data_IF_551776439652
#
_entry.id   IF_551776439652
#
_cell.length_a   1.000
_cell.length_b   1.000
_cell.length_c   1.000
_cell.angle_alpha   90.00
_cell.angle_beta   90.00
_cell.angle_gamma   90.00
#
_symmetry.space_group_name_H-M   'P 1'
#
loop_
_entity.id
_entity.type
_entity.pdbx_description
1 polymer ?
#
# COMPACT_ATOMS: atom_id res chain seq x y z
N UNK A 1 -10.81 -15.62 -18.29
CA UNK A 1 -10.09 -14.42 -17.42
C UNK A 1 -8.25 -14.49 -17.66
N UNK A 2 -7.72 -15.24 -18.79
CA UNK A 2 -6.85 -14.74 -18.71
C UNK A 2 -6.03 -13.57 -18.94
N UNK A 3 -6.81 -12.93 -19.24
CA UNK A 3 -6.24 -11.42 -19.25
C UNK A 3 -6.26 -10.38 -17.95
N UNK A 4 -6.87 -11.13 -16.89
CA UNK A 4 -6.65 -10.39 -15.87
C UNK A 4 -5.65 -10.37 -14.54
N UNK A 5 -4.88 -11.52 -14.80
CA UNK A 5 -3.99 -12.86 -14.10
C UNK A 5 -2.43 -12.14 -13.87
N UNK A 6 -2.02 -12.12 -15.19
CA UNK A 6 -0.67 -11.44 -14.89
C UNK A 6 -0.29 -9.73 -14.69
N UNK A 7 0.76 -9.39 -14.35
CA UNK A 7 1.52 -8.48 -13.86
C UNK A 7 1.01 -7.11 -15.07
N UNK A 8 0.49 -6.13 -14.85
CA UNK A 8 0.72 -4.70 -15.85
C UNK A 8 2.34 -4.21 -15.80
N UNK A 9 2.70 -3.85 -16.60
CA UNK A 9 3.83 -3.13 -16.26
C UNK A 9 3.42 -1.14 -16.66
N UNK A 10 2.24 -1.09 -16.85
CA UNK A 10 1.58 0.48 -17.05
C UNK A 10 0.43 0.54 -16.82
N UNK A 11 -0.17 1.57 -16.40
CA UNK A 11 -1.63 1.58 -15.82
C UNK A 11 -2.15 1.39 -14.81
N UNK A 12 -3.43 0.65 -14.87
CA UNK A 12 -4.34 -0.20 -14.27
C UNK A 12 -3.51 -2.02 -13.97
N UNK A 13 -3.41 -2.08 -12.73
CA UNK A 13 -3.79 -3.72 -12.28
C UNK A 13 -2.74 -3.68 -11.17
N UNK A 14 -2.30 -5.21 -10.67
CA UNK A 14 -0.88 -5.45 -10.19
C UNK A 14 0.25 -5.57 -11.39
N UNK A 15 1.36 -5.34 -10.14
CA UNK A 15 2.60 -5.03 -10.90
C UNK A 15 3.27 -5.92 -10.42
N UNK A 16 4.80 -6.74 -10.99
CA UNK A 16 5.63 -7.49 -10.32
C UNK A 16 6.32 -6.63 -8.69
N UNK A 17 6.02 -6.00 -8.69
CA UNK A 17 6.46 -5.69 -7.46
C UNK A 17 5.70 -5.60 -6.32
N UNK A 18 4.59 -5.65 -6.52
CA UNK A 18 3.54 -6.00 -5.19
C UNK A 18 2.67 -4.75 -5.70
N UNK A 19 2.85 -3.69 -6.21
CA UNK A 19 2.04 -2.55 -6.34
C UNK A 19 0.63 -2.72 -6.69
N UNK A 20 -0.09 -2.52 -6.65
CA UNK A 20 -1.72 -2.36 -7.09
C UNK A 20 -1.93 -0.75 -7.72
N UNK A 21 -2.24 -0.20 -9.11
CA UNK A 21 -2.41 0.96 -9.30
C UNK A 21 -3.77 0.83 -10.12
N UNK A 22 -4.89 1.73 -9.47
CA UNK A 22 -5.66 2.38 -10.38
C UNK A 22 -6.14 3.56 -10.48
N UNK A 23 -7.16 3.76 -11.40
CA UNK A 23 -7.68 5.08 -11.63
C UNK A 23 -6.09 6.04 -11.91
N UNK A 24 -5.58 5.32 -13.11
CA UNK A 24 -4.14 5.90 -13.86
C UNK A 24 -2.56 5.69 -12.94
N UNK A 25 -3.03 6.01 -11.93
CA UNK A 25 -1.75 6.69 -11.28
C UNK A 25 -2.07 6.30 -9.40
N UNK A 26 -3.27 6.25 -8.95
CA UNK A 26 -3.30 5.78 -7.33
C UNK A 26 -2.95 4.70 -6.76
N UNK A 27 -2.21 4.82 -5.72
CA UNK A 27 -1.73 3.11 -5.28
C UNK A 27 -3.07 2.79 -4.25
N UNK A 28 -3.33 1.43 -4.52
CA UNK A 28 -4.93 1.19 -4.69
C UNK A 28 -5.09 -0.29 -3.92
N UNK A 29 -4.06 -0.72 -3.11
CA UNK A 29 -4.53 -2.32 -2.82
C UNK A 29 -4.76 -2.55 -2.12
N UNK A 30 -5.36 -1.54 -0.57
CA UNK A 30 -6.24 -1.84 0.06
C UNK A 30 -7.97 -1.46 -0.38
N UNK A 31 -8.00 -1.34 -1.46
CA UNK A 31 -9.62 -0.81 -1.91
C UNK A 31 -9.77 -1.27 -3.27
N UNK A 32 -9.40 -1.04 -4.53
CA UNK A 32 -9.77 -1.47 -5.25
C UNK A 32 -9.04 -2.61 -5.72
N UNK A 33 -7.28 -2.55 -5.31
CA UNK A 33 -6.66 -4.30 -5.35
C UNK A 33 -7.53 -5.07 -4.35
N UNK A 34 -8.15 -4.82 -3.48
CA UNK A 34 -9.00 -5.69 -2.85
C UNK A 34 -10.22 -6.13 -3.55
N UNK A 35 -11.10 -5.14 -3.60
CA UNK A 35 -12.28 -5.65 -4.54
C UNK A 35 -11.78 -6.56 -5.98
N UNK A 36 -10.79 -6.31 -6.26
CA UNK A 36 -10.15 -7.18 -7.61
C UNK A 36 -9.96 -8.23 -7.25
N UNK A 37 -9.52 -8.35 -5.68
CA UNK A 37 -9.24 -9.84 -4.63
C UNK A 37 -10.64 -10.44 -4.65
N UNK A 38 -11.62 -9.65 -3.91
CA UNK A 38 -12.71 -10.16 -3.67
C UNK A 38 -13.53 -10.62 -4.61
N UNK A 39 -13.71 -9.91 -5.97
CA UNK A 39 -13.93 -10.83 -7.11
C UNK A 39 -13.83 -12.38 -7.86
N UNK A 40 -12.39 -12.31 -7.51
CA UNK A 40 -11.59 -13.54 -8.32
C UNK A 40 -11.60 -14.46 -7.00
N UNK A 41 -11.82 -14.38 -5.77
CA UNK A 41 -11.65 -15.12 -5.07
C UNK A 41 -13.33 -16.10 -5.01
N UNK A 42 -14.16 -14.50 -4.88
CA UNK A 42 -15.82 -15.27 -5.16
C UNK A 42 -15.53 -16.45 -6.16
N UNK A 43 -15.49 -15.86 -7.51
CA UNK A 43 -15.62 -16.94 -8.37
C UNK A 43 -14.92 -17.87 -8.80
N UNK A 44 -13.23 -18.22 -7.78
CA UNK A 44 -13.06 -19.34 -7.44
C UNK A 44 -13.55 -20.29 -6.84
N UNK A 45 -13.90 -20.01 -5.37
CA UNK A 45 -14.86 -20.85 -4.62
C UNK A 45 -16.29 -20.88 -5.39
N UNK A 46 -17.05 -20.45 -6.25
CA UNK A 46 -18.21 -20.62 -6.85
C UNK A 46 -17.76 -22.11 -7.45
N UNK A 47 -16.83 -22.25 -8.54
CA UNK A 47 -16.46 -22.93 -9.30
C UNK A 47 -15.78 -24.19 -9.21
N UNK A 48 -15.21 -24.15 -7.55
CA UNK A 48 -14.03 -25.08 -7.54
C UNK A 48 -15.23 -26.31 -7.26
N UNK A 49 -14.15 -27.50 -7.56
CA UNK A 49 -14.37 -28.74 -7.86
C UNK A 49 -15.74 -29.68 -8.64
N UNK A 50 -16.46 -28.21 -9.54
CA UNK A 50 -17.05 -28.45 -10.66
C UNK A 50 -16.38 -28.14 -11.96
N UNK A 51 -16.72 -28.42 -12.95
CA UNK A 51 -16.37 -28.58 -14.60
C UNK A 51 -15.90 -27.66 -15.01
N UNK A 52 -16.02 -26.34 -14.59
CA UNK A 52 -16.17 -25.21 -15.02
C UNK A 52 -14.71 -24.83 -13.86
N UNK A 53 -14.28 -25.29 -13.20
CA UNK A 53 -13.32 -24.97 -12.36
C UNK A 53 -12.08 -24.04 -12.95
N UNK A 54 -11.31 -22.98 -12.61
CA UNK A 54 -10.63 -22.19 -12.89
C UNK A 54 -8.99 -22.71 -12.99
N UNK A 55 -8.65 -23.44 -14.10
CA UNK A 55 -7.40 -24.23 -14.64
C UNK A 55 -6.52 -23.55 -15.03
N UNK A 56 -6.77 -22.23 -15.89
CA UNK A 56 -6.04 -21.28 -15.93
C UNK A 56 -4.28 -21.26 -15.29
N UNK A 57 -3.44 -21.39 -16.14
CA UNK A 57 -2.29 -21.56 -15.55
C UNK A 57 -1.72 -19.83 -14.48
N UNK A 58 -2.31 -19.02 -15.27
CA UNK A 58 -2.15 -17.57 -15.07
C UNK A 58 -2.94 -17.26 -13.49
N UNK A 59 -3.58 -18.16 -13.26
CA UNK A 59 -3.88 -17.90 -11.58
C UNK A 59 -3.22 -18.27 -10.64
N UNK A 60 -1.81 -18.67 -11.02
CA UNK A 60 -0.77 -18.67 -9.58
C UNK A 60 -0.03 -17.14 -9.23
N UNK A 61 -0.75 -16.00 -10.31
CA UNK A 61 -0.45 -15.11 -9.81
C UNK A 61 -1.31 -14.42 -8.74
N UNK A 62 -2.12 -14.63 -8.64
CA UNK A 62 -3.13 -14.48 -7.80
C UNK A 62 -2.73 -14.80 -5.98
N UNK A 63 -1.80 -15.69 -6.29
CA UNK A 63 -1.22 -16.54 -5.28
C UNK A 63 -0.01 -15.05 -4.37
N UNK A 64 0.24 -14.34 -5.66
CA UNK A 64 1.71 -13.60 -5.53
C UNK A 64 1.01 -12.30 -5.51
N UNK A 65 0.05 -12.15 -6.16
CA UNK A 65 -1.03 -10.88 -5.41
C UNK A 65 -0.78 -10.62 -3.65
N UNK A 66 -1.28 -11.99 -3.33
CA UNK A 66 -1.70 -12.51 -2.27
C UNK A 66 -0.19 -12.26 -1.16
N UNK A 67 0.40 -12.55 -1.66
CA UNK A 67 2.23 -12.71 -0.78
C UNK A 67 2.69 -11.16 -1.09
N UNK A 68 2.81 -10.62 -1.92
CA UNK A 68 3.53 -9.63 -2.18
C UNK A 68 2.88 -8.10 -2.32
N UNK A 69 1.14 -8.48 -2.39
CA UNK A 69 0.34 -7.25 -2.80
C UNK A 69 -0.80 -6.98 -1.84
N UNK A 70 -0.66 -7.92 -0.73
CA UNK A 70 -1.09 -7.54 0.45
C UNK A 70 -1.05 -7.88 1.78
N UNK A 71 -0.21 -9.12 1.58
CA UNK A 71 0.40 -9.56 2.85
C UNK A 71 1.84 -8.14 3.60
N UNK A 72 2.27 -7.65 2.72
CA UNK A 72 3.15 -6.38 3.40
C UNK A 72 2.73 -5.74 3.59
N UNK A 73 1.36 -5.52 3.60
CA UNK A 73 0.20 -3.99 4.06
C UNK A 73 -0.49 -4.10 5.26
N UNK A 74 0.24 -5.69 6.31
CA UNK A 74 -0.76 -5.89 7.63
C UNK A 74 0.35 -5.01 8.91
N UNK A 75 -0.27 -4.63 9.53
CA UNK A 75 0.13 -4.36 10.82
C UNK A 75 -1.27 -5.27 11.91
N UNK A 76 -1.16 -6.08 12.65
CA UNK A 76 -1.83 -6.74 13.62
C UNK A 76 -3.51 -6.79 13.00
N UNK A 77 -3.58 -7.47 11.71
CA UNK A 77 -4.52 -7.54 11.13
C UNK A 77 -5.75 -6.19 10.68
N UNK A 78 -5.16 -5.17 10.65
CA UNK A 78 -5.20 -3.97 10.11
C UNK A 78 -4.56 -3.46 8.75
N UNK A 79 -5.69 -3.13 8.01
CA UNK A 79 -4.65 -2.94 6.85
C UNK A 79 -4.15 -1.60 6.85
N UNK A 80 -3.07 -1.17 6.03
CA UNK A 80 -2.20 0.18 6.41
C UNK A 80 -2.80 1.04 5.36
N UNK A 81 -3.21 2.56 5.89
CA UNK A 81 -3.65 3.67 5.08
C UNK A 81 -2.88 3.89 3.79
N UNK A 82 -2.01 4.08 3.69
CA UNK A 82 -1.29 4.61 2.76
C UNK A 82 -1.58 3.98 1.38
N UNK A 83 -2.46 3.29 1.80
CA UNK A 83 -2.83 2.16 -0.16
C UNK A 83 -4.04 1.99 -0.21
N UNK A 84 -5.07 3.09 0.38
CA UNK A 84 -6.04 2.98 0.61
C UNK A 84 -7.11 4.12 -0.28
N UNK A 85 -6.16 5.07 -0.80
CA UNK A 85 -6.89 6.17 -1.56
C UNK A 85 -7.86 7.02 -0.98
N UNK A 86 -8.97 7.22 -1.45
CA UNK A 86 -9.63 8.17 -1.40
C UNK A 86 -10.59 7.49 -0.05
N UNK A 87 -10.55 6.23 0.21
CA UNK A 87 -11.00 5.26 1.32
C UNK A 87 -10.85 5.82 2.62
N UNK A 88 -9.50 6.18 2.40
CA UNK A 88 -9.22 6.69 4.07
C UNK A 88 -10.40 7.87 4.51
N UNK A 89 -10.94 8.57 3.77
CA UNK A 89 -11.79 9.61 4.07
C UNK A 89 -13.23 8.81 4.45
N UNK A 90 -13.67 7.20 3.91
CA UNK A 90 -14.80 6.91 4.56
C UNK A 90 -15.20 6.34 5.60
N UNK A 91 -16.03 6.41 6.79
CA UNK A 91 -16.35 5.83 8.22
C UNK A 91 -16.42 4.93 7.96
N UNK A 92 -17.08 3.98 7.25
CA UNK A 92 -17.64 2.73 6.95
C UNK A 92 -16.39 1.99 6.45
N UNK A 93 -14.85 1.98 6.01
CA UNK A 93 -13.90 1.22 5.18
C UNK A 93 -13.07 1.66 6.01
N UNK A 94 -12.75 1.31 7.09
CA UNK A 94 -11.14 1.53 8.15
C UNK A 94 -10.28 -0.02 7.82
N UNK A 95 -8.63 0.37 8.07
CA UNK A 95 -8.13 -0.55 7.95
C UNK A 95 -8.28 -2.10 8.65
N UNK A 96 -9.07 -1.78 10.01
CA UNK A 96 -9.33 -3.45 10.30
C UNK A 96 -10.91 -4.00 9.99
N UNK A 97 -11.35 -3.40 9.22
CA UNK A 97 -12.30 -3.30 8.08
C UNK A 97 -12.02 -4.69 6.58
N UNK A 98 -10.92 -3.60 6.15
CA UNK A 98 -10.60 -3.87 5.10
C UNK A 98 -9.67 -5.36 4.99
N UNK A 99 -8.54 -5.34 6.12
CA UNK A 99 -7.85 -6.56 7.11
C UNK A 99 -8.59 -7.36 7.12
N UNK A 100 -9.61 -7.19 8.03
CA UNK A 100 -10.54 -8.30 7.94
C UNK A 100 -11.27 -9.35 6.63
N UNK A 101 -11.39 -8.29 6.14
CA UNK A 101 -11.70 -8.90 4.79
C UNK A 101 -11.03 -9.67 3.67
N UNK A 102 -10.12 -9.07 3.67
CA UNK A 102 -8.61 -9.66 2.70
C UNK A 102 -8.60 -10.99 3.54
N UNK A 103 -8.53 -10.94 4.74
CA UNK A 103 -7.79 -12.17 5.53
C UNK A 103 -8.97 -13.28 5.36
N UNK A 104 -10.59 -12.88 5.15
CA UNK A 104 -11.22 -14.24 4.82
C UNK A 104 -11.25 -14.48 3.16
N UNK A 105 -10.46 -13.42 2.37
CA UNK A 105 -10.28 -13.66 0.72
C UNK A 105 -9.01 -14.70 0.65
N UNK A 106 -8.23 -14.71 1.43
CA UNK A 106 -6.43 -15.53 2.01
C UNK A 106 -7.00 -16.71 2.34
N UNK A 107 -7.98 -16.71 3.31
CA UNK A 107 -8.57 -17.85 3.66
C UNK A 107 -9.34 -18.61 2.59
N UNK A 108 -10.03 -18.38 1.85
CA UNK A 108 -10.84 -18.76 1.23
C UNK A 108 -10.04 -19.41 -0.32
N UNK A 109 -9.45 -18.28 -0.71
CA UNK A 109 -8.56 -19.48 -1.60
C UNK A 109 -7.35 -20.39 -0.92
N UNK A 110 -7.59 -20.52 0.07
CA UNK A 110 -5.93 -21.36 0.88
C UNK A 110 -7.55 -22.59 1.06
N UNK A 111 -8.52 -22.66 0.94
CA UNK A 111 -9.49 -23.89 1.00
C UNK A 111 -9.79 -24.35 -0.22
N UNK A 112 -9.58 -23.52 -1.09
CA UNK A 112 -9.55 -24.50 -2.63
C UNK A 112 -9.30 -25.43 -3.15
N UNK A 113 -9.93 -26.78 -3.31
CA UNK A 113 -9.25 -27.89 -4.51
C UNK A 113 -8.07 -27.99 -5.13
N UNK A 114 -7.79 -26.22 -5.70
CA UNK A 114 -6.68 -26.51 -7.36
C UNK A 114 -5.32 -25.60 -6.13
N UNK A 115 -5.46 -25.05 -4.95
CA UNK A 115 -4.37 -24.16 -4.42
C UNK A 115 -3.46 -25.77 -4.17
N UNK A 116 -2.01 -25.19 -4.61
CA UNK A 116 -0.88 -25.56 -3.86
C UNK A 116 -0.28 -25.70 -2.52
N UNK A 117 -0.18 -27.39 -1.79
CA UNK A 117 0.20 -27.32 -0.50
C UNK A 117 1.23 -26.23 0.15
N UNK A 118 2.60 -25.99 -0.54
CA UNK A 118 2.82 -24.80 0.06
C UNK A 118 2.43 -23.04 0.22
N UNK A 119 1.55 -23.27 -0.86
CA UNK A 119 0.35 -21.61 -0.58
C UNK A 119 -0.25 -21.91 0.31
N UNK A 120 -1.38 -23.28 0.33
CA UNK A 120 -2.25 -23.69 1.25
C UNK A 120 -1.61 -23.41 3.25
N UNK A 121 -0.35 -23.82 3.07
CA UNK A 121 0.49 -23.59 4.31
C UNK A 121 0.80 -21.96 4.83
N UNK A 122 1.11 -21.51 3.55
CA UNK A 122 1.79 -19.94 3.94
C UNK A 122 0.60 -19.19 3.88
N UNK A 123 -0.71 -19.26 3.62
CA UNK A 123 -2.05 -18.50 3.43
C UNK A 123 -2.83 -18.92 5.19
N UNK A 124 -2.92 -20.21 5.20
CA UNK A 124 -3.45 -20.48 6.74
C UNK A 124 -2.84 -19.92 8.35
N UNK A 125 -1.24 -19.70 7.85
CA UNK A 125 -0.55 -19.67 8.59
C UNK A 125 -0.89 -18.11 8.87
N UNK A 126 -0.36 -17.30 7.90
CA UNK A 126 -1.03 -16.00 8.02
C UNK A 126 -2.02 -15.30 8.54
N UNK A 127 -3.10 -16.07 7.90
CA UNK A 127 -4.85 -16.03 8.52
C UNK A 127 -4.84 -16.26 9.70
N UNK A 128 -4.04 -17.24 10.54
CA UNK A 128 -4.15 -17.68 12.04
C UNK A 128 -3.32 -16.33 12.86
N UNK A 129 -2.10 -15.74 12.32
CA UNK A 129 -1.60 -14.83 12.63
C UNK A 129 -0.89 -13.60 11.84
N UNK A 130 -1.66 -12.64 11.54
CA UNK A 130 -1.76 -11.42 10.17
C UNK A 130 -0.64 -10.61 10.46
N UNK A 131 0.70 -11.16 10.87
CA UNK A 131 1.95 -10.65 10.52
C UNK A 131 2.82 -10.74 9.85
N UNK A 132 2.97 -9.61 8.86
CA UNK A 132 4.07 -9.55 8.10
C UNK A 132 5.12 -10.42 9.13
N UNK A 133 6.33 -10.71 8.15
CA UNK A 133 7.97 -11.23 8.43
C UNK A 133 8.78 -9.48 8.81
N UNK A 134 9.30 -9.53 9.72
CA UNK A 134 10.58 -8.41 9.54
C UNK A 134 11.25 -8.22 8.37
N UNK A 135 10.97 -7.09 7.48
CA UNK A 135 11.75 -6.96 6.39
C UNK A 135 11.27 -5.39 5.54
N UNK A 136 12.14 -5.43 4.62
CA UNK A 136 11.73 -4.08 3.77
C UNK A 136 11.22 -4.45 2.63
N UNK A 137 10.12 -3.49 2.05
CA UNK A 137 9.23 -3.72 1.16
C UNK A 137 9.29 -2.55 0.32
N UNK A 138 9.86 -2.65 -0.79
CA UNK A 138 9.65 -1.27 -2.11
C UNK A 138 8.73 -1.83 -3.09
N UNK A 139 7.57 -0.87 -3.02
CA UNK A 139 6.62 -0.51 -4.35
C UNK A 139 7.21 0.65 -4.41
N UNK A 140 7.82 0.34 -5.95
CA UNK A 140 8.45 1.17 -6.76
C UNK A 140 7.19 1.94 -8.11
N UNK A 141 6.44 0.61 -8.29
CA UNK A 141 5.33 1.17 -9.71
C UNK A 141 4.26 2.19 -8.80
N UNK A 142 4.11 2.16 -7.39
CA UNK A 142 3.04 2.94 -6.63
C UNK A 142 3.96 3.99 -5.64
N UNK A 143 5.14 4.06 -5.82
CA UNK A 143 5.82 4.69 -4.77
C UNK A 143 5.80 4.70 -3.29
N UNK A 144 5.62 3.52 -2.86
CA UNK A 144 5.10 3.10 -1.25
C UNK A 144 6.45 2.35 -1.02
N UNK A 145 6.94 2.60 0.36
CA UNK A 145 7.70 1.63 0.89
C UNK A 145 7.27 1.63 2.61
N UNK A 146 7.39 0.06 2.92
CA UNK A 146 6.85 -0.97 4.15
C UNK A 146 8.33 -1.03 4.43
N UNK A 147 8.39 -0.88 5.94
CA UNK A 147 9.67 -1.47 6.95
C UNK A 147 8.81 -2.35 8.26
N UNK A 148 9.12 -3.12 8.00
CA UNK A 148 8.36 -4.07 9.18
C UNK A 148 9.62 -4.60 10.24
N UNK A 149 9.91 -4.43 11.52
CA UNK A 149 10.81 -4.47 12.30
C UNK A 149 9.81 -5.45 13.90
N UNK A 150 10.75 -6.01 14.23
CA UNK A 150 10.35 -6.54 15.73
C UNK A 150 9.21 -6.16 16.57
N UNK A 151 9.80 -4.02 17.09
CA UNK A 151 9.15 -3.81 17.93
C UNK A 151 8.01 -2.80 16.87
N UNK A 152 7.77 -2.19 15.61
CA UNK A 152 7.15 -1.26 14.94
C UNK A 152 6.81 -1.99 13.86
N UNK A 153 6.15 -0.97 12.54
CA UNK A 153 6.54 -1.35 11.12
C UNK A 153 5.94 0.38 10.67
N UNK A 154 7.10 0.38 9.80
CA UNK A 154 6.76 1.78 9.32
C UNK A 154 6.21 2.11 7.81
N UNK A 155 5.39 2.92 7.17
CA UNK A 155 5.46 2.66 5.79
C UNK A 155 5.61 4.58 5.24
N UNK A 156 5.81 4.45 4.23
CA UNK A 156 6.13 5.30 3.79
C UNK A 156 5.49 6.20 2.27
N UNK A 157 4.69 6.84 2.10
CA UNK A 157 3.85 7.32 1.34
C UNK A 157 4.60 8.62 0.16
N UNK A 158 4.82 8.53 -1.09
CA UNK A 158 5.33 9.10 -1.56
C UNK A 158 4.92 9.60 -3.31
N UNK A 159 4.98 10.76 -3.59
CA UNK A 159 4.19 10.84 -5.38
C UNK A 159 5.17 10.99 -6.27
N UNK A 160 4.99 10.75 -7.33
CA UNK A 160 5.93 11.43 -8.83
C UNK A 160 5.72 11.80 -9.98
N UNK A 161 6.37 11.78 -10.79
CA UNK A 161 5.63 11.93 -12.30
C UNK A 161 4.77 10.67 -13.10
N UNK A 162 4.91 9.62 -11.81
CA UNK A 162 3.94 7.96 -11.91
C UNK A 162 2.61 8.29 -11.45
N UNK A 163 2.85 9.00 -10.11
CA UNK A 163 1.81 8.65 -8.42
C UNK A 163 1.43 10.13 -8.36
N UNK A 164 0.12 9.82 -8.01
CA UNK A 164 -0.40 11.54 -7.55
C UNK A 164 -0.11 11.08 -6.47
N UNK A 165 0.00 12.46 -5.71
CA UNK A 165 -0.02 12.59 -4.28
C UNK A 165 -1.06 12.55 -3.20
N UNK A 166 -2.67 12.21 -4.11
CA UNK A 166 -3.52 11.94 -3.11
C UNK A 166 -4.95 11.57 -4.24
N UNK A 167 -6.12 11.36 -3.97
CA UNK A 167 -7.19 11.15 -4.99
C UNK A 167 -8.58 11.50 -3.63
N UNK A 168 -9.15 12.69 -4.67
CA UNK A 168 -10.49 12.93 -4.14
C UNK A 168 -11.49 12.42 -4.60
N UNK A 169 -12.58 12.70 -4.21
CA UNK A 169 -13.87 12.08 -5.41
C UNK A 169 -14.49 13.49 -5.46
N UNK A 170 -14.52 14.85 -5.56
CA UNK A 170 -15.08 16.05 -5.63
C UNK A 170 -15.99 16.71 -4.50
N UNK A 171 -15.50 16.57 -3.73
CA UNK A 171 -16.50 16.64 -2.86
C UNK A 171 -16.66 15.49 -1.37
N UNK A 172 -16.78 14.20 -2.16
CA UNK A 172 -17.61 13.02 -1.59
C UNK A 172 -16.87 12.26 -0.65
N UNK A 173 -15.64 12.27 -0.92
CA UNK A 173 -14.48 11.23 -0.23
C UNK A 173 -13.05 11.93 -0.34
N UNK A 174 -11.93 11.57 0.92
CA UNK A 174 -11.09 12.78 0.97
C UNK A 174 -10.68 14.10 0.68
N UNK A 175 -11.73 14.65 0.82
CA UNK A 175 -11.71 16.35 0.63
C UNK A 175 -10.28 17.21 1.08
N UNK A 176 -9.70 16.48 2.03
CA UNK A 176 -8.71 17.24 2.65
C UNK A 176 -7.17 16.22 2.36
N UNK A 177 -7.22 15.38 1.33
CA UNK A 177 -6.14 14.34 1.19
C UNK A 177 -4.70 14.97 0.80
N UNK A 178 -4.69 16.69 0.87
CA UNK A 178 -3.66 17.59 0.18
C UNK A 178 -2.29 16.89 0.12
N UNK A 179 -1.60 16.34 1.13
CA UNK A 179 -0.47 16.14 1.36
C UNK A 179 -0.12 14.75 1.40
N UNK A 180 -0.56 13.79 1.31
CA UNK A 180 -0.64 12.64 1.75
C UNK A 180 0.44 11.61 0.83
N UNK A 181 1.15 12.40 -0.05
CA UNK A 181 1.65 11.68 -0.90
C UNK A 181 2.84 12.48 -0.47
N UNK A 182 2.85 13.38 -0.22
CA UNK A 182 4.12 14.88 0.49
C UNK A 182 5.29 14.01 0.98
N UNK A 183 5.44 12.63 0.76
CA UNK A 183 6.56 12.15 2.08
C UNK A 183 5.96 11.58 3.44
N UNK A 184 4.35 11.27 3.41
CA UNK A 184 3.66 11.24 4.78
C UNK A 184 4.48 9.74 5.13
N UNK A 185 4.41 9.75 6.57
CA UNK A 185 5.15 8.26 7.32
C UNK A 185 3.72 8.11 7.82
N UNK A 186 3.71 6.50 8.24
CA UNK A 186 2.66 6.18 9.31
C UNK A 186 3.76 4.97 9.74
N UNK A 187 3.36 5.44 11.22
CA UNK A 187 3.89 4.74 12.01
C UNK A 187 3.09 3.67 12.97
N UNK A 188 3.04 2.57 12.84
CA UNK A 188 2.93 1.43 13.45
C UNK A 188 3.30 0.73 14.73
N UNK A 189 2.73 0.73 15.95
CA UNK A 189 3.29 0.57 17.65
C UNK A 189 2.59 -0.36 18.22
N UNK A 190 3.31 -1.37 18.98
CA UNK A 190 2.31 -1.78 20.33
C UNK A 190 1.75 -3.59 19.52
N UNK A 191 0.72 -3.66 20.44
CA UNK A 191 0.23 -4.98 20.33
C UNK A 191 -1.36 -4.87 19.43
N UNK A 192 -1.66 -3.94 19.30
CA UNK A 192 -3.05 -3.53 17.93
C UNK A 192 -2.75 -1.97 18.02
N UNK A 193 -3.07 -1.73 16.78
CA UNK A 193 -2.85 -0.50 15.67
C UNK A 193 -4.55 0.24 16.36
N UNK A 194 -4.22 1.06 16.85
CA UNK A 194 -5.28 2.32 17.10
C UNK A 194 -5.39 3.41 16.90
N UNK A 195 -3.99 3.69 16.39
CA UNK A 195 -3.50 5.22 15.51
C UNK A 195 -4.65 5.90 14.56
N UNK A 196 -4.41 4.90 13.47
CA UNK A 196 -5.24 5.16 12.23
C UNK A 196 -6.50 5.43 12.16
N UNK A 197 -7.27 4.69 13.42
CA UNK A 197 -8.62 4.19 13.43
C UNK A 197 -9.52 5.46 14.42
N UNK A 198 -10.48 5.03 14.48
CA UNK A 198 -11.45 5.81 15.67
C UNK A 198 -11.69 7.20 15.52
N UNK A 199 -11.37 7.79 14.11
CA UNK A 199 -11.61 9.01 14.07
C UNK A 199 -10.77 9.64 13.93
N UNK A 200 -9.63 8.94 13.54
CA UNK A 200 -8.01 9.73 13.26
C UNK A 200 -8.74 11.08 11.93
N UNK A 201 -8.79 10.26 10.80
CA UNK A 201 -9.09 11.03 9.60
C UNK A 201 -9.72 11.86 9.87
N UNK A 202 -11.24 12.06 10.54
CA UNK A 202 -12.10 13.38 10.50
C UNK A 202 -11.46 14.19 11.60
N UNK A 203 -10.24 13.96 12.08
CA UNK A 203 -9.78 14.62 13.32
C UNK A 203 -8.32 15.08 13.03
N UNK A 204 -7.42 14.78 12.51
CA UNK A 204 -5.89 15.03 12.21
C UNK A 204 -6.42 16.59 11.36
N UNK A 205 -5.43 17.35 11.85
CA UNK A 205 -4.44 18.39 11.35
C UNK A 205 -4.36 17.87 10.33
N UNK A 206 -4.70 18.00 8.44
CA UNK A 206 -4.24 17.87 7.44
C UNK A 206 -3.00 18.66 6.54
N UNK A 207 -2.92 19.70 7.41
CA UNK A 207 -2.15 20.09 6.66
C UNK A 207 -0.43 19.84 7.42
N UNK A 208 -0.47 19.11 8.91
CA UNK A 208 0.54 19.09 9.40
C UNK A 208 0.71 17.45 9.34
N UNK A 209 0.38 16.84 8.22
CA UNK A 209 0.43 15.00 8.25
C UNK A 209 1.65 14.69 8.49
N UNK A 210 1.75 13.50 9.30
CA UNK A 210 3.27 13.11 9.84
C UNK A 210 4.37 13.02 8.79
N UNK A 211 5.76 13.84 8.77
CA UNK A 211 6.75 13.71 8.00
C UNK A 211 6.69 14.32 6.83
N UNK A 212 5.54 14.93 6.38
CA UNK A 212 5.40 15.58 4.89
C UNK A 212 6.16 17.05 5.39
N UNK A 213 6.56 17.73 4.17
CA UNK A 213 7.12 19.23 4.48
C UNK A 213 6.17 20.26 3.38
N UNK A 214 5.63 21.25 3.73
CA UNK A 214 4.39 22.14 3.35
C UNK A 214 4.80 23.17 3.51
N UNK A 215 4.00 24.19 2.31
CA UNK A 215 3.96 25.15 2.41
C UNK A 215 2.65 25.95 3.14
N UNK A 216 2.66 26.80 4.35
CA UNK A 216 1.30 26.72 5.09
C UNK A 216 0.29 27.94 4.16
N UNK A 217 -0.39 27.27 4.70
CA UNK A 217 -1.90 28.14 4.32
C UNK A 217 -1.96 27.61 2.65
N UNK A 218 -1.21 26.66 1.77
CA UNK A 218 -1.48 26.42 0.86
C UNK A 218 -2.29 24.77 0.72
N UNK A 219 -3.01 24.28 0.09
CA UNK A 219 -2.99 23.10 -0.34
C UNK A 219 -3.46 22.46 -1.68
N UNK A 220 -2.73 20.97 -2.14
CA UNK A 220 -2.27 20.94 -3.61
C UNK A 220 -3.09 20.57 -3.61
N UNK A 221 -3.49 20.31 -5.30
CA UNK A 221 -4.11 19.74 -6.48
C UNK A 221 -3.99 18.19 -6.56
N UNK A 222 -4.93 17.59 -6.68
CA UNK A 222 -4.59 16.12 -6.70
C UNK A 222 -3.97 16.42 -8.04
N UNK A 223 -2.77 15.04 -8.29
CA UNK A 223 -1.98 15.47 -9.43
C UNK A 223 -1.08 14.55 -8.86
N UNK A 224 0.25 14.27 -10.06
CA UNK A 224 1.18 13.71 -9.96
C UNK A 224 1.96 14.75 -9.68
N UNK A 225 3.77 14.85 -9.48
CA UNK A 225 4.22 16.07 -9.16
C UNK A 225 5.34 16.28 -10.39
N UNK A 226 6.18 17.03 -10.44
CA UNK A 226 7.09 17.58 -12.09
C UNK A 226 7.88 16.03 -11.49
N UNK A 227 8.58 15.72 -10.46
CA UNK A 227 9.73 14.95 -9.96
C UNK A 227 10.04 13.57 -10.36
N UNK A 228 10.58 13.10 -10.97
CA UNK A 228 11.21 11.49 -10.96
C UNK A 228 12.01 11.25 -10.13
N UNK A 229 12.75 11.37 -9.46
CA UNK A 229 13.13 11.24 -8.46
C UNK A 229 12.87 10.91 -7.38
N UNK A 230 12.06 9.37 -7.25
CA UNK A 230 11.46 8.76 -6.01
C UNK A 230 11.84 7.05 -5.93
N UNK A 231 12.01 6.44 -4.57
CA UNK A 231 12.13 5.22 -4.78
C UNK A 231 13.30 5.00 -3.93
N UNK A 232 13.54 3.94 -3.57
CA UNK A 232 15.31 3.11 -2.78
C UNK A 232 15.45 1.73 -3.25
N UNK A 233 16.46 1.50 -2.47
CA UNK A 233 16.84 0.52 -2.39
C UNK A 233 16.74 -0.42 -0.80
N UNK A 234 17.34 -1.47 -0.75
CA UNK A 234 17.28 -2.40 0.36
C UNK A 234 18.63 -3.23 0.47
N UNK A 235 19.32 -3.33 1.80
CA UNK A 235 20.40 -4.27 1.64
C UNK A 235 19.62 -5.92 2.25
N UNK A 236 20.00 -6.58 1.79
CA UNK A 236 20.26 -8.30 2.01
C UNK A 236 20.92 -8.72 2.97
N UNK A 237 20.39 -9.83 3.64
CA UNK A 237 21.09 -10.31 4.89
C UNK A 237 21.97 -11.69 3.99
N UNK A 238 22.67 -12.48 4.69
CA UNK A 238 23.16 -13.72 4.39
C UNK A 238 22.65 -14.77 3.14
N UNK A 239 20.88 -14.76 3.82
CA UNK A 239 20.04 -15.60 2.96
C UNK A 239 19.31 -14.24 1.85
N UNK A 240 20.12 -13.70 1.19
CA UNK A 240 18.97 -12.67 0.36
C UNK A 240 17.63 -12.49 0.69
N UNK A 241 17.74 -12.39 2.47
CA UNK A 241 15.96 -11.57 2.75
C UNK A 241 16.53 -9.89 2.88
N UNK A 242 15.79 -8.73 2.48
CA UNK A 242 15.83 -7.98 2.64
C UNK A 242 15.29 -7.14 4.16
N UNK A 243 16.55 -7.04 5.13
CA UNK A 243 16.53 -6.43 6.27
C UNK A 243 16.51 -5.48 6.33
N UNK A 244 17.15 -4.37 6.14
CA UNK A 244 17.75 -2.43 6.00
C UNK A 244 16.86 -1.55 4.41
N UNK A 245 16.88 -0.46 4.70
CA UNK A 245 16.29 -0.02 3.31
C UNK A 245 16.49 1.72 3.20
N UNK A 246 16.69 2.31 2.40
CA UNK A 246 17.03 3.73 1.93
C UNK A 246 15.56 4.16 1.27
N UNK A 247 14.78 5.16 1.24
CA UNK A 247 14.03 5.46 0.70
C UNK A 247 14.32 6.92 0.05
N UNK A 248 14.16 7.70 -0.57
CA UNK A 248 14.48 9.27 -0.92
C UNK A 248 13.52 9.64 -2.24
N UNK A 249 12.78 11.01 -2.36
CA UNK A 249 11.96 11.75 -3.21
C UNK A 249 12.76 12.74 -3.65
N UNK A 250 12.47 13.84 -4.84
CA UNK A 250 12.35 15.07 -5.01
C UNK A 250 10.78 15.34 -4.25
N UNK A 251 10.48 16.29 -3.80
CA UNK A 251 9.48 16.65 -3.09
C UNK A 251 9.22 18.30 -4.62
N UNK A 252 8.30 18.30 -4.67
CA UNK A 252 7.81 19.53 -5.29
C UNK A 252 6.05 19.06 -5.79
N UNK A 253 5.67 19.56 -4.65
CA UNK A 253 3.50 19.94 -4.72
C UNK A 253 3.44 20.73 -5.77
N UNK A 254 2.21 20.26 -6.69
CA UNK A 254 1.09 20.72 -7.23
C UNK A 254 0.00 21.70 -6.27
N UNK A 255 0.38 22.89 -5.89
CA UNK A 255 -1.06 23.68 -5.49
C UNK A 255 -1.94 24.03 -6.23
N UNK A 256 -3.29 24.25 -5.34
CA UNK A 256 -4.28 24.98 -6.68
C UNK A 256 -4.37 26.42 -6.32
N UNK A 257 -3.07 26.79 -5.82
CA UNK A 257 -3.19 28.40 -5.96
C UNK A 257 -2.33 28.56 -7.11
N UNK A 258 -1.18 27.76 -7.55
CA UNK A 258 -0.07 28.12 -8.58
C UNK A 258 0.80 27.42 -8.32
N UNK A 259 2.42 27.69 -9.10
CA UNK A 259 3.25 27.00 -8.97
C UNK A 259 3.65 27.36 -7.72
N UNK A 260 4.39 25.84 -6.91
CA UNK A 260 5.00 25.80 -5.69
C UNK A 260 5.80 26.47 -5.95
N UNK A 261 6.45 27.10 -4.04
CA UNK A 261 7.49 27.55 -4.12
C UNK A 261 9.20 26.49 -3.35
N UNK A 262 8.20 25.49 -3.40
CA UNK A 262 8.91 24.51 -2.21
C UNK A 262 9.17 23.41 -2.89
N UNK A 263 10.54 23.27 -2.90
CA UNK A 263 11.49 21.80 -3.43
C UNK A 263 11.89 21.32 -2.09
N UNK A 264 12.22 19.99 -2.21
CA UNK A 264 12.86 19.11 -1.40
C UNK A 264 13.36 18.21 -1.66
N UNK A 265 14.74 17.65 -0.75
CA UNK A 265 14.96 16.51 -1.29
C UNK A 265 14.87 15.81 0.08
N UNK A 266 13.74 14.84 0.16
CA UNK A 266 13.62 13.71 1.54
C UNK A 266 14.18 12.73 1.32
N UNK A 267 15.02 11.99 2.17
CA UNK A 267 15.50 10.70 2.08
C UNK A 267 15.63 10.29 3.68
N UNK A 268 14.88 8.58 4.05
CA UNK A 268 14.38 8.21 4.81
C UNK A 268 15.23 7.03 4.78
N UNK A 269 16.13 6.46 5.55
CA UNK A 269 16.92 5.29 6.42
C UNK A 269 16.52 4.43 7.42
N UNK A 270 15.82 3.48 7.01
CA UNK A 270 15.25 2.17 8.13
C UNK A 270 16.30 1.17 8.30
N UNK A 271 16.40 1.51 9.65
CA UNK A 271 17.42 0.63 9.85
C UNK A 271 16.79 -0.35 11.08
N UNK A 272 17.10 -1.31 12.13
CA UNK A 272 16.44 -2.17 13.05
C UNK A 272 15.74 -2.10 13.96
N UNK A 273 15.66 -0.51 14.60
CA UNK A 273 14.95 0.00 15.81
C UNK A 273 14.72 1.01 15.77
N UNK A 274 15.14 1.98 14.34
CA UNK A 274 15.40 3.30 14.22
C UNK A 274 14.77 3.71 12.37
N UNK A 275 14.09 4.77 12.34
CA UNK A 275 14.40 5.44 11.21
C UNK A 275 14.76 7.08 11.43
N UNK A 276 15.67 7.18 10.01
CA UNK A 276 16.19 8.56 10.11
C UNK A 276 15.79 9.08 9.20
N UNK A 277 15.13 10.39 9.32
CA UNK A 277 14.52 11.28 8.64
C UNK A 277 15.24 12.17 8.10
N UNK A 278 16.13 12.23 7.02
CA UNK A 278 16.13 14.04 6.36
C UNK A 278 15.54 14.38 5.11
N UNK A 279 16.39 16.09 5.27
CA UNK A 279 15.61 16.85 4.59
C UNK A 279 16.33 17.73 4.09
N UNK A 280 16.68 18.43 2.99
CA UNK A 280 17.47 19.63 2.09
C UNK A 280 17.42 19.90 1.11
N UNK A 281 17.93 21.18 0.62
CA UNK A 281 17.52 21.99 -0.51
C UNK A 281 15.85 22.49 -0.64
#
# INVERSE_FOLDING_TARGET
MPDVFPPVTDGDGFYEDGSYVFHGNVPYNGHYGYVMLEGVTILTALLDGTPWSIVDSNYSYVYEWITDGFMPFYYQGSFMDCVRGRSVGTSGETGPDVGAEILSYIQTVANTSTTPTDKKTIFSNFVANPQPATGQYHFYNMDRVVAHRDNFSFALSMSSTRVNNYEDLFGDANTHGYFQGDGMTYLYVGSKDTQFVNGYWPSVDYYHLTGTTTEQGTISTPSPSDQDFVGGANVEDSNGSPVYGVAAFSLHPALKSGTSTLYGKKSYFMFKDEVVCLGSG
#
